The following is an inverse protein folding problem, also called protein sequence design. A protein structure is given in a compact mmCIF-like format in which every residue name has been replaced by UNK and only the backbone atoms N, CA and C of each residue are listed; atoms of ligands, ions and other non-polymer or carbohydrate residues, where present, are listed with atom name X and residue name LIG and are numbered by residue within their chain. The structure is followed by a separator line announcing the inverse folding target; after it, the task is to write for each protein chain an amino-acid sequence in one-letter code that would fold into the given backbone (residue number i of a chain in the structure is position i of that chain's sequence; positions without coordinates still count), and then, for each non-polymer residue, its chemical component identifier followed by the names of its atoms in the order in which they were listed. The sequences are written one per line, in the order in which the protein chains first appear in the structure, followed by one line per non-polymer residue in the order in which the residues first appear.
data_IF_564796739690
#
_entry.id   IF_564796739690
#
_cell.length_a   1.000
_cell.length_b   1.000
_cell.length_c   1.000
_cell.angle_alpha   90.00
_cell.angle_beta   90.00
_cell.angle_gamma   90.00
#
_symmetry.space_group_name_H-M   'P 1'
#
loop_
_entity.id
_entity.type
_entity.pdbx_description
1 polymer ?
#
# COMPACT_ATOMS: atom_id res chain seq x y z
N UNK A 1 46.66 20.00 41.45
CA UNK A 1 45.29 21.33 40.99
C UNK A 1 44.62 20.80 39.70
N UNK A 2 43.99 19.95 39.69
CA UNK A 2 42.75 19.83 39.59
C UNK A 2 41.86 21.04 38.87
N UNK A 3 41.25 21.17 37.59
CA UNK A 3 40.28 21.22 37.24
C UNK A 3 39.42 20.22 36.89
N UNK A 4 38.44 20.72 37.11
CA UNK A 4 36.97 19.96 37.14
C UNK A 4 36.25 20.16 36.20
N UNK A 5 36.08 19.56 34.94
CA UNK A 5 35.12 19.66 33.79
C UNK A 5 34.01 18.10 34.06
N UNK A 6 32.66 17.97 34.88
CA UNK A 6 32.15 17.01 34.96
C UNK A 6 31.34 17.12 33.70
N UNK A 7 31.10 15.98 33.03
CA UNK A 7 30.46 15.38 32.09
C UNK A 7 29.23 14.99 32.19
N UNK A 8 28.21 16.02 32.11
CA UNK A 8 26.43 15.24 32.27
C UNK A 8 26.10 13.90 31.04
N UNK A 9 26.26 13.14 32.01
CA UNK A 9 25.69 11.11 31.17
C UNK A 9 24.26 11.57 30.65
N UNK A 10 24.37 11.14 28.98
CA UNK A 10 22.64 11.42 28.89
C UNK A 10 22.43 10.26 29.18
N UNK A 11 20.65 10.61 30.03
CA UNK A 11 19.62 9.45 30.30
C UNK A 11 19.17 9.50 29.37
N UNK A 12 18.70 8.44 29.11
CA UNK A 12 18.03 7.74 27.96
C UNK A 12 16.06 8.14 28.28
N UNK A 13 15.63 8.91 28.23
CA UNK A 13 14.08 9.04 29.11
C UNK A 13 13.24 8.64 27.70
N UNK A 14 12.64 7.51 27.90
CA UNK A 14 11.40 7.18 26.51
C UNK A 14 9.87 8.29 26.99
N UNK A 15 9.50 9.11 26.14
CA UNK A 15 8.87 9.58 25.95
C UNK A 15 7.65 9.66 24.98
N UNK A 16 6.70 8.43 24.88
CA UNK A 16 5.88 8.23 24.05
C UNK A 16 4.78 9.71 23.63
N UNK A 17 5.07 10.56 23.15
CA UNK A 17 3.76 11.62 22.20
C UNK A 17 2.90 11.36 22.13
N UNK A 18 1.76 11.29 21.94
CA UNK A 18 0.60 10.92 21.93
C UNK A 18 0.39 12.33 20.92
N UNK A 19 -0.01 12.24 19.64
CA UNK A 19 -0.23 13.33 18.89
C UNK A 19 -1.86 13.65 18.83
N UNK A 20 -2.41 14.78 20.19
CA UNK A 20 -3.36 15.22 19.82
C UNK A 20 -3.50 16.61 19.10
N UNK A 21 -3.77 16.47 18.28
CA UNK A 21 -3.79 17.37 17.30
C UNK A 21 -4.74 17.03 15.79
N UNK A 22 -6.47 16.82 15.71
CA UNK A 22 -7.03 16.68 14.47
C UNK A 22 -8.46 16.77 14.61
N UNK A 23 -8.97 17.55 15.79
CA UNK A 23 -10.45 18.06 15.84
C UNK A 23 -10.36 19.57 15.71
N UNK A 24 -9.46 20.49 15.67
CA UNK A 24 -9.76 22.09 15.15
C UNK A 24 -9.57 22.04 13.52
N UNK A 25 -9.57 20.78 12.56
CA UNK A 25 -8.77 21.87 11.12
C UNK A 25 -10.32 21.50 10.08
N UNK A 26 -11.34 20.40 10.75
CA UNK A 26 -12.73 20.11 10.05
C UNK A 26 -13.24 21.76 9.94
N UNK A 27 -13.28 22.57 10.44
CA UNK A 27 -14.61 23.63 10.86
C UNK A 27 -14.18 25.07 9.69
N UNK A 28 -12.60 24.80 9.98
CA UNK A 28 -12.01 26.06 8.55
C UNK A 28 -12.43 26.17 6.98
N UNK A 29 -12.76 24.96 6.93
CA UNK A 29 -13.09 25.02 5.45
C UNK A 29 -14.14 25.00 4.68
N UNK A 30 -15.46 24.79 5.64
CA UNK A 30 -16.46 24.95 5.56
C UNK A 30 -17.09 26.66 4.74
N UNK A 31 -16.14 27.15 4.93
CA UNK A 31 -16.54 28.62 5.13
C UNK A 31 -15.57 29.58 3.59
N UNK A 32 -14.82 28.59 3.28
CA UNK A 32 -14.59 28.75 1.97
C UNK A 32 -14.86 28.47 0.81
N UNK A 33 -15.41 27.92 0.65
CA UNK A 33 -15.84 27.20 -1.13
C UNK A 33 -17.48 27.27 -0.78
N UNK A 34 -17.97 28.33 -0.35
CA UNK A 34 -19.30 28.97 -0.88
C UNK A 34 -19.72 28.98 -2.27
N UNK A 35 -19.89 27.57 -3.20
CA UNK A 35 -20.18 27.37 -4.10
C UNK A 35 -21.17 26.31 -4.75
N UNK A 36 -22.35 26.03 -4.96
CA UNK A 36 -22.72 25.35 -5.34
C UNK A 36 -22.63 23.98 -5.79
N UNK A 37 -22.43 22.97 -5.00
CA UNK A 37 -22.18 21.82 -5.34
C UNK A 37 -23.54 21.22 -4.55
N UNK A 38 -24.40 20.70 -4.98
CA UNK A 38 -25.76 19.87 -4.49
C UNK A 38 -24.70 18.19 -3.99
N UNK A 39 -23.75 18.20 -3.18
CA UNK A 39 -23.64 17.59 -1.70
C UNK A 39 -24.99 16.85 -2.03
N UNK A 40 -25.59 15.52 -2.20
CA UNK A 40 -26.43 14.33 -1.89
C UNK A 40 -26.38 14.70 -0.28
N UNK A 41 -27.45 16.07 0.24
CA UNK A 41 -27.61 16.55 1.40
C UNK A 41 -27.58 15.63 2.39
N UNK A 42 -26.50 15.83 3.37
CA UNK A 42 -25.69 14.56 4.30
C UNK A 42 -27.06 14.52 5.23
N UNK A 43 -28.51 15.10 4.97
CA UNK A 43 -29.60 14.39 5.41
C UNK A 43 -29.93 13.64 4.89
N UNK A 44 -30.03 12.97 3.44
CA UNK A 44 -30.20 11.16 3.23
C UNK A 44 -29.62 10.47 4.23
N UNK A 45 -28.80 10.78 5.04
CA UNK A 45 -27.69 9.82 5.55
C UNK A 45 -27.47 10.13 6.60
N UNK A 46 -28.11 9.47 8.00
CA UNK A 46 -28.11 9.52 9.14
C UNK A 46 -26.29 8.62 9.03
N UNK A 47 -26.22 7.73 8.28
CA UNK A 47 -25.18 7.20 8.25
C UNK A 47 -23.84 7.65 7.75
N UNK A 48 -24.47 9.44 7.52
CA UNK A 48 -22.50 10.16 6.73
C UNK A 48 -21.28 9.93 7.93
N UNK A 49 -21.85 10.09 9.23
CA UNK A 49 -21.41 9.90 10.72
C UNK A 49 -20.66 8.45 10.72
N UNK A 50 -21.47 7.46 10.37
CA UNK A 50 -21.18 6.01 10.80
C UNK A 50 -20.08 5.61 9.86
N UNK A 51 -20.74 6.00 8.57
CA UNK A 51 -19.61 5.80 7.53
C UNK A 51 -18.34 6.69 8.04
N UNK A 52 -17.92 7.75 7.82
CA UNK A 52 -16.96 8.44 8.41
C UNK A 52 -16.35 7.27 9.77
N UNK A 53 -17.10 6.90 10.54
CA UNK A 53 -16.57 6.37 11.54
C UNK A 53 -16.06 5.11 11.35
N UNK A 54 -16.59 4.15 10.24
CA UNK A 54 -16.15 2.81 9.71
C UNK A 54 -15.00 3.04 8.82
N UNK A 55 -14.98 4.45 8.25
CA UNK A 55 -13.73 4.48 7.37
C UNK A 55 -12.56 5.06 8.12
N UNK A 56 -12.75 5.48 9.43
CA UNK A 56 -11.73 6.02 10.34
C UNK A 56 -11.00 4.39 11.05
N UNK A 57 -12.04 3.74 11.33
CA UNK A 57 -11.71 2.30 11.70
C UNK A 57 -10.62 1.30 10.72
N UNK A 58 -10.78 1.42 9.60
CA UNK A 58 -9.89 1.02 8.48
C UNK A 58 -8.59 0.62 8.61
N UNK A 59 -8.01 1.79 9.33
CA UNK A 59 -6.59 2.57 9.89
C UNK A 59 -6.06 2.42 8.03
N UNK A 60 -6.46 2.98 7.16
CA UNK A 60 -5.95 2.96 6.12
C UNK A 60 -5.71 4.64 5.78
N UNK A 61 -4.41 5.05 5.69
CA UNK A 61 -3.91 6.33 4.50
C UNK A 61 -2.93 5.45 3.56
N UNK A 62 -2.88 7.18 2.99
CA UNK A 62 -2.09 7.09 1.76
C UNK A 62 -1.60 8.58 1.64
N UNK A 63 -0.23 8.88 1.85
CA UNK A 63 0.15 10.53 1.81
C UNK A 63 0.87 10.95 0.11
N UNK A 64 0.84 9.70 -0.50
CA UNK A 64 1.22 9.32 -2.09
C UNK A 64 2.91 9.69 -1.92
N UNK A 65 3.87 9.53 -0.99
CA UNK A 65 5.09 9.34 -0.01
C UNK A 65 5.40 8.34 0.44
N UNK A 66 4.37 7.36 0.96
CA UNK A 66 5.03 6.21 1.67
C UNK A 66 5.00 4.84 1.36
N UNK A 67 5.42 4.07 1.91
CA UNK A 67 5.85 2.77 1.44
C UNK A 67 4.48 2.08 0.72
N UNK A 68 3.58 2.43 1.27
CA UNK A 68 2.44 1.63 0.38
C UNK A 68 2.36 2.35 -0.76
N UNK A 69 2.05 1.44 -1.79
CA UNK A 69 1.49 1.66 -3.52
C UNK A 69 0.75 1.80 -3.65
N UNK A 70 0.20 2.26 -4.75
CA UNK A 70 -1.11 3.19 -5.26
C UNK A 70 -1.86 1.88 -5.37
N UNK A 71 -1.32 0.35 -5.90
CA UNK A 71 -2.29 -0.48 -6.09
C UNK A 71 -2.69 -1.15 -4.55
N UNK A 72 -1.47 -1.29 -3.53
CA UNK A 72 -1.96 -1.92 -2.27
C UNK A 72 -3.11 -0.90 -1.40
N UNK A 73 -2.89 0.23 -2.13
CA UNK A 73 -3.73 1.26 -1.34
C UNK A 73 -5.56 0.99 -1.78
N UNK A 74 -5.39 0.52 -3.35
CA UNK A 74 -6.85 0.33 -3.94
C UNK A 74 -7.92 -0.67 -3.36
N UNK A 75 -6.17 -1.93 -3.36
CA UNK A 75 -6.56 -3.22 -3.14
C UNK A 75 -7.42 -3.15 -1.37
N UNK A 76 -6.83 -2.57 -0.33
CA UNK A 76 -7.50 -2.27 1.07
C UNK A 76 -8.80 -1.76 1.10
N UNK A 77 -8.52 -0.56 0.18
CA UNK A 77 -9.83 0.19 0.18
C UNK A 77 -11.28 -1.02 -0.41
N UNK A 78 -10.97 -1.81 -1.27
CA UNK A 78 -12.04 -2.23 -1.95
C UNK A 78 -12.62 -2.92 -1.38
N UNK A 79 -11.16 -4.01 -0.68
CA UNK A 79 -11.40 -5.00 0.23
C UNK A 79 -12.41 -4.55 1.32
N UNK A 80 -12.19 -3.28 2.38
CA UNK A 80 -12.85 -3.39 3.66
C UNK A 80 -14.21 -2.46 3.04
N UNK A 81 -14.70 -1.99 1.80
CA UNK A 81 -15.57 -1.38 1.41
C UNK A 81 -16.35 -2.01 1.11
N UNK A 82 -15.74 -3.85 0.28
CA UNK A 82 -16.65 -4.93 0.03
C UNK A 82 -17.48 -5.22 1.37
N UNK A 83 -16.46 -5.52 2.64
CA UNK A 83 -16.91 -5.84 3.72
C UNK A 83 -17.87 -5.13 4.58
N UNK A 84 -18.16 -3.63 4.27
CA UNK A 84 -19.22 -2.50 4.58
C UNK A 84 -20.56 -2.69 3.53
N UNK A 85 -20.16 -3.03 2.50
CA UNK A 85 -21.19 -3.04 0.97
C UNK A 85 -21.01 -1.31 0.96
N UNK A 86 -20.45 -0.79 0.51
CA UNK A 86 -20.44 0.60 0.35
C UNK A 86 -20.53 0.74 -1.50
N UNK A 87 -21.46 1.45 -1.89
CA UNK A 87 -21.59 1.83 -3.68
C UNK A 87 -20.17 2.60 -3.94
N UNK A 88 -20.35 2.89 -5.03
CA UNK A 88 -19.10 3.24 -5.69
C UNK A 88 -18.97 5.15 -5.69
N UNK A 89 -20.61 5.77 -5.64
CA UNK A 89 -20.77 6.68 -5.40
C UNK A 89 -20.03 7.12 -3.54
N UNK A 90 -20.44 6.13 -2.83
CA UNK A 90 -19.96 6.35 -1.48
C UNK A 90 -18.75 6.27 -1.28
N UNK A 91 -18.10 5.36 -1.84
CA UNK A 91 -16.49 5.35 -1.84
C UNK A 91 -15.78 6.43 -2.42
N UNK A 92 -16.25 6.98 -3.42
CA UNK A 92 -15.73 8.42 -3.82
C UNK A 92 -15.63 9.12 -2.71
N UNK A 93 -17.12 9.83 -1.89
CA UNK A 93 -17.11 10.38 -1.19
C UNK A 93 -15.97 10.02 -0.13
N UNK A 94 -15.81 8.98 0.45
CA UNK A 94 -14.87 8.60 1.84
C UNK A 94 -13.42 8.66 1.79
N UNK A 95 -13.07 8.82 0.56
CA UNK A 95 -12.03 8.85 0.03
C UNK A 95 -10.89 9.75 0.67
N UNK A 96 -11.14 11.31 0.87
CA UNK A 96 -11.02 12.01 1.25
C UNK A 96 -10.62 12.12 2.71
N UNK A 97 -10.89 10.98 3.34
CA UNK A 97 -10.51 11.07 4.49
C UNK A 97 -9.65 9.72 4.65
N UNK A 98 -9.36 9.06 3.90
CA UNK A 98 -8.42 7.93 3.79
C UNK A 98 -7.02 8.46 2.81
N UNK A 99 -6.84 9.65 2.27
CA UNK A 99 -5.90 10.71 1.53
C UNK A 99 -5.31 11.34 2.62
N UNK A 100 -3.88 11.76 2.41
CA UNK A 100 -2.95 12.72 3.69
C UNK A 100 -2.15 13.69 2.88
N UNK A 101 -1.97 14.68 2.71
CA UNK A 101 -0.82 15.44 2.42
C UNK A 101 -0.53 15.50 0.97
N UNK A 102 -0.15 15.13 0.07
CA UNK A 102 0.15 15.50 -1.44
C UNK A 102 -0.72 14.75 -2.16
N UNK A 103 -1.63 13.39 -1.97
CA UNK A 103 -2.59 13.01 -2.09
C UNK A 103 -4.10 13.57 -1.47
N UNK A 104 -3.66 14.02 -0.41
CA UNK A 104 -5.04 14.77 -0.67
C UNK A 104 -5.30 15.56 -1.11
N UNK A 105 -4.36 16.83 -1.57
CA UNK A 105 -4.51 18.28 -2.17
C UNK A 105 -4.54 17.67 -4.01
N UNK A 106 -4.42 16.89 -4.52
CA UNK A 106 -4.12 16.47 -5.61
C UNK A 106 -5.77 15.74 -5.76
N UNK A 107 -5.93 15.18 -4.92
CA UNK A 107 -7.68 14.61 -5.06
C UNK A 107 -8.40 15.69 -5.00
N UNK A 108 -8.05 17.18 -4.11
CA UNK A 108 -9.22 18.11 -3.85
C UNK A 108 -9.35 18.97 -5.17
N UNK A 109 -7.89 19.07 -5.83
CA UNK A 109 -7.77 19.63 -7.27
C UNK A 109 -8.64 19.09 -8.55
N UNK A 110 -8.87 17.64 -8.64
CA UNK A 110 -9.08 16.97 -9.55
C UNK A 110 -10.56 16.29 -9.56
N UNK A 111 -11.05 16.00 -7.85
CA UNK A 111 -11.90 15.82 -7.77
C UNK A 111 -13.32 15.98 -8.74
N UNK A 112 -13.46 16.81 -9.42
CA UNK A 112 -14.04 17.29 -10.50
C UNK A 112 -14.47 15.96 -11.72
N UNK A 113 -13.36 15.56 -12.27
CA UNK A 113 -13.13 15.08 -13.23
C UNK A 113 -13.38 13.29 -13.35
N UNK A 114 -13.93 12.56 -11.90
CA UNK A 114 -14.21 11.50 -11.94
C UNK A 114 -15.52 11.31 -11.07
N UNK A 115 -16.55 10.99 -12.17
CA UNK A 115 -17.82 10.73 -11.30
C UNK A 115 -18.16 9.40 -10.64
N UNK A 116 -17.38 8.18 -11.28
CA UNK A 116 -17.32 7.02 -10.96
C UNK A 116 -15.91 6.09 -10.30
N UNK A 117 -16.19 4.85 -9.29
CA UNK A 117 -14.67 4.63 -8.97
C UNK A 117 -13.34 4.08 -10.04
N UNK A 118 -13.92 3.57 -10.92
CA UNK A 118 -13.32 3.30 -12.67
C UNK A 118 -12.15 4.46 -12.74
N UNK A 119 -12.79 5.46 -12.97
CA UNK A 119 -12.24 6.70 -13.37
C UNK A 119 -11.16 7.29 -12.23
N UNK A 120 -11.58 6.98 -11.28
CA UNK A 120 -10.49 7.55 -10.18
C UNK A 120 -9.44 7.12 -10.07
N UNK A 121 -9.63 5.32 -9.95
CA UNK A 121 -8.89 3.95 -9.70
C UNK A 121 -7.76 4.20 -11.06
N UNK A 122 -7.89 4.54 -12.31
CA UNK A 122 -7.58 5.13 -13.19
C UNK A 122 -6.31 6.19 -13.35
N UNK A 123 -6.69 7.22 -12.82
CA UNK A 123 -6.09 8.53 -12.55
C UNK A 123 -5.30 8.47 -11.45
N UNK A 124 -5.44 7.58 -10.02
CA UNK A 124 -4.93 7.46 -9.31
C UNK A 124 -3.66 6.44 -9.55
N UNK A 125 -4.01 5.77 -10.66
CA UNK A 125 -2.60 4.37 -10.74
C UNK A 125 -1.80 5.77 -11.57
N UNK A 126 -2.40 6.25 -12.46
CA UNK A 126 -1.90 6.99 -13.43
C UNK A 126 -0.84 8.04 -12.85
N UNK A 127 -1.37 8.50 -11.37
CA UNK A 127 -0.61 9.42 -10.57
C UNK A 127 0.34 9.32 -10.11
N UNK A 128 0.10 8.17 -9.40
CA UNK A 128 1.21 7.46 -8.30
C UNK A 128 1.57 6.00 -8.70
N UNK A 129 1.30 4.86 -9.60
CA UNK A 129 2.09 4.58 -10.37
C UNK A 129 3.06 5.19 -11.37
N UNK A 130 4.28 5.89 -9.93
CA UNK A 130 4.98 6.59 -10.80
C UNK A 130 6.18 5.84 -11.80
N UNK A 131 6.65 6.43 -12.72
CA UNK A 131 7.83 5.94 -13.12
C UNK A 131 9.21 5.47 -12.13
N UNK A 132 9.16 6.29 -11.35
CA UNK A 132 10.06 6.40 -10.21
C UNK A 132 9.52 4.77 -9.14
N UNK A 133 8.25 4.72 -8.99
CA UNK A 133 8.23 3.78 -8.23
C UNK A 133 7.74 2.32 -8.90
N UNK A 134 8.10 2.60 -10.40
CA UNK A 134 8.24 1.37 -11.23
C UNK A 134 9.64 0.68 -10.85
N UNK A 135 10.46 1.39 -10.96
CA UNK A 135 11.83 1.37 -11.08
C UNK A 135 11.89 1.16 -9.85
N UNK A 136 11.67 1.55 -8.73
CA UNK A 136 12.33 0.74 -7.45
C UNK A 136 11.41 -0.38 -7.19
N UNK A 137 10.33 -0.72 -8.03
CA UNK A 137 9.82 -2.27 -7.43
C UNK A 137 10.74 -2.87 -8.19
N UNK A 138 11.02 -2.71 -9.65
CA UNK A 138 12.01 -3.69 -10.60
C UNK A 138 13.31 -3.88 -9.71
N UNK A 139 13.85 -2.56 -8.94
CA UNK A 139 15.09 -2.98 -8.25
C UNK A 139 14.93 -4.33 -6.70
N UNK A 140 13.37 -3.80 -6.07
CA UNK A 140 12.92 -4.66 -5.68
C UNK A 140 13.28 -6.19 -5.74
N UNK A 141 12.41 -6.58 -6.64
CA UNK A 141 12.31 -7.53 -8.18
C UNK A 141 14.17 -8.16 -7.92
N UNK A 142 14.64 -7.55 -8.35
CA UNK A 142 15.40 -7.60 -8.45
C UNK A 142 16.57 -8.23 -7.52
N UNK A 143 16.51 -7.37 -6.69
CA UNK A 143 17.42 -7.53 -5.25
C UNK A 143 16.51 -8.62 -4.22
N UNK A 144 15.54 -8.77 -4.30
CA UNK A 144 15.13 -9.84 -3.52
C UNK A 144 15.47 -11.04 -3.37
N UNK A 145 16.31 -11.91 -2.95
CA UNK A 145 16.60 -13.29 -2.69
C UNK A 145 16.12 -14.25 -1.58
N UNK A 146 15.79 -15.57 -1.98
CA UNK A 146 15.33 -16.19 -0.60
C UNK A 146 16.34 -16.30 0.42
N UNK A 147 15.66 -16.06 1.88
CA UNK A 147 16.57 -15.99 3.01
C UNK A 147 17.18 -16.99 3.32
N UNK A 148 18.49 -17.18 4.13
CA UNK A 148 18.74 -18.42 4.71
C UNK A 148 17.95 -19.24 5.25
N UNK A 149 17.14 -18.60 6.20
CA UNK A 149 15.85 -19.19 7.30
C UNK A 149 15.04 -19.07 6.88
N UNK A 150 14.50 -18.52 5.03
CA UNK A 150 13.53 -18.61 4.67
C UNK A 150 12.93 -19.94 4.23
N UNK A 151 11.67 -20.06 4.47
CA UNK A 151 10.50 -21.16 3.40
C UNK A 151 10.37 -20.96 2.43
N UNK A 152 10.86 -21.48 1.09
CA UNK A 152 10.43 -21.30 -0.23
C UNK A 152 9.00 -20.87 -0.47
N UNK A 153 7.92 -21.49 0.34
CA UNK A 153 6.69 -20.72 0.01
C UNK A 153 6.57 -19.77 0.46
N UNK A 154 7.28 -18.98 1.36
CA UNK A 154 7.34 -17.82 2.12
C UNK A 154 7.31 -16.73 1.12
N UNK A 155 8.90 -17.07 0.61
CA UNK A 155 9.89 -16.21 -0.55
C UNK A 155 8.63 -16.08 -1.75
N UNK A 156 8.88 -17.30 -2.54
CA UNK A 156 7.84 -17.42 -3.83
C UNK A 156 6.54 -16.21 -3.94
N UNK A 157 5.68 -16.73 -2.55
CA UNK A 157 4.21 -15.97 -2.61
C UNK A 157 5.27 -14.15 -2.42
N UNK A 158 5.88 -14.06 -1.62
CA UNK A 158 6.39 -12.12 -2.06
C UNK A 158 6.88 -11.96 -3.33
N UNK A 159 7.59 -13.26 -3.90
CA UNK A 159 8.45 -12.36 -5.04
C UNK A 159 7.04 -12.58 -6.29
N UNK A 160 6.17 -13.33 -6.21
CA UNK A 160 4.48 -13.02 -7.09
C UNK A 160 3.85 -12.05 -6.89
N UNK A 161 3.58 -11.68 -5.48
CA UNK A 161 3.12 -10.41 -5.04
C UNK A 161 3.87 -9.15 -5.49
N UNK A 162 5.02 -9.13 -5.75
CA UNK A 162 6.07 -7.76 -6.24
C UNK A 162 6.05 -7.92 -7.88
N UNK A 163 5.99 -9.21 -8.41
CA UNK A 163 6.25 -8.99 -9.61
C UNK A 163 4.57 -8.97 -10.25
N UNK A 164 3.49 -9.15 -9.62
CA UNK A 164 2.62 -8.56 -10.26
C UNK A 164 1.85 -7.40 -9.71
N UNK A 165 2.82 -6.48 -9.57
CA UNK A 165 3.10 -5.15 -9.01
C UNK A 165 3.26 -4.75 -10.20
N UNK A 166 4.07 -5.01 -11.35
CA UNK A 166 4.86 -4.38 -12.57
C UNK A 166 4.30 -4.08 -13.54
N UNK A 167 4.10 -2.97 -13.96
CA UNK A 167 3.56 -2.54 -15.14
C UNK A 167 4.77 -2.21 -16.37
N UNK A 168 4.60 -2.46 -17.57
CA UNK A 168 3.76 -3.55 -17.88
C UNK A 168 3.85 -4.87 -17.23
N UNK A 169 3.05 -5.78 -17.25
CA UNK A 169 3.07 -7.33 -16.48
C UNK A 169 4.25 -7.98 -17.36
N UNK A 170 5.26 -9.04 -16.36
CA UNK A 170 6.30 -9.46 -17.25
C UNK A 170 5.46 -10.80 -17.53
N UNK A 171 6.21 -11.44 -18.76
CA UNK A 171 5.45 -12.64 -19.11
C UNK A 171 6.05 -13.80 -17.76
N UNK A 172 4.64 -14.68 -17.43
CA UNK A 172 4.79 -15.83 -16.66
C UNK A 172 6.12 -16.28 -16.62
N UNK A 173 6.55 -16.91 -18.04
CA UNK A 173 7.58 -17.65 -18.40
C UNK A 173 8.75 -16.72 -17.33
N UNK A 174 9.27 -15.55 -17.63
CA UNK A 174 10.14 -14.99 -17.14
C UNK A 174 10.11 -14.02 -15.69
N UNK A 175 8.64 -14.33 -15.17
CA UNK A 175 8.27 -14.17 -13.86
C UNK A 175 8.72 -15.25 -13.23
N UNK A 176 8.73 -16.58 -13.55
CA UNK A 176 8.53 -18.06 -13.25
C UNK A 176 10.86 -18.22 -13.01
N UNK A 177 11.11 -17.56 -14.09
CA UNK A 177 12.37 -17.63 -14.42
C UNK A 177 13.65 -16.59 -13.73
N UNK A 178 13.04 -15.31 -13.28
CA UNK A 178 13.47 -14.43 -12.11
C UNK A 178 13.13 -15.07 -10.48
N UNK A 179 11.95 -15.48 -10.43
CA UNK A 179 11.83 -16.57 -9.09
C UNK A 179 12.40 -17.39 -8.56
N UNK A 180 12.95 -18.35 -9.44
CA UNK A 180 14.02 -19.55 -9.62
C UNK A 180 15.25 -19.02 -9.41
N UNK A 181 15.91 -17.62 -10.23
CA UNK A 181 17.02 -17.13 -10.04
C UNK A 181 17.71 -16.83 -9.00
N UNK A 182 16.77 -16.47 -8.01
CA UNK A 182 16.50 -16.00 -6.86
C UNK A 182 16.30 -16.65 -5.88
N UNK A 183 15.77 -18.15 -5.85
CA UNK A 183 16.25 -19.11 -5.17
C UNK A 183 17.51 -19.10 -4.17
N UNK A 184 17.66 -19.61 -2.90
CA UNK A 184 18.88 -20.15 -2.54
C UNK A 184 19.79 -21.37 -3.89
N UNK A 185 21.00 -21.25 -3.70
CA UNK A 185 21.77 -21.91 -4.24
C UNK A 185 21.42 -23.58 -4.14
N UNK A 186 21.08 -24.11 -3.18
CA UNK A 186 20.63 -25.50 -2.85
C UNK A 186 18.88 -25.59 -3.72
N UNK A 187 18.22 -24.87 -3.48
CA UNK A 187 16.99 -25.06 -4.43
C UNK A 187 17.07 -25.31 -5.91
N UNK A 188 18.37 -24.68 -6.60
CA UNK A 188 18.87 -24.61 -7.67
C UNK A 188 19.08 -25.49 -8.22
N UNK A 189 19.86 -26.26 -7.38
CA UNK A 189 20.41 -27.73 -7.77
C UNK A 189 19.66 -28.81 -7.37
N UNK A 190 18.56 -28.71 -7.00
CA UNK A 190 18.08 -30.02 -6.84
C UNK A 190 16.79 -29.95 -7.11
N UNK A 191 16.32 -28.97 -7.60
CA UNK A 191 14.68 -28.72 -9.15
C UNK A 191 15.07 -28.06 -10.32
N UNK A 192 14.75 -29.03 -11.24
CA UNK A 192 15.16 -29.23 -12.26
C UNK A 192 14.13 -27.94 -13.17
N UNK A 193 14.92 -26.42 -14.00
CA UNK A 193 14.11 -25.87 -14.25
C UNK A 193 12.80 -26.26 -15.21
N UNK A 194 12.74 -26.81 -16.55
CA UNK A 194 11.98 -27.69 -16.53
C UNK A 194 10.95 -28.48 -16.44
N UNK A 195 11.01 -27.87 -14.81
CA UNK A 195 9.46 -28.50 -14.69
C UNK A 195 9.26 -27.58 -13.55
N UNK A 196 9.60 -26.44 -13.70
CA UNK A 196 8.81 -24.97 -13.50
C UNK A 196 7.78 -24.70 -14.39
N UNK A 197 6.84 -24.55 -14.17
CA UNK A 197 5.68 -24.60 -15.06
C UNK A 197 4.49 -23.41 -14.74
N UNK A 198 4.54 -23.19 -13.17
CA UNK A 198 3.89 -22.00 -12.19
C UNK A 198 4.79 -21.86 -11.14
N UNK A 199 3.94 -20.97 -10.47
CA UNK A 199 4.21 -21.20 -9.15
C UNK A 199 3.69 -21.70 -7.59
N UNK A 200 2.37 -22.17 -8.20
CA UNK A 200 2.21 -23.37 -7.24
C UNK A 200 3.58 -24.75 -7.37
N UNK A 201 3.80 -25.24 -8.89
CA UNK A 201 4.68 -26.20 -9.05
C UNK A 201 5.92 -25.67 -8.46
N UNK A 202 6.75 -24.74 -8.52
CA UNK A 202 7.84 -24.32 -7.95
C UNK A 202 7.57 -24.18 -6.40
N UNK A 203 6.61 -24.07 -5.98
CA UNK A 203 6.33 -24.20 -4.11
C UNK A 203 5.98 -25.43 -3.72
N UNK A 204 5.59 -26.35 -4.61
CA UNK A 204 5.88 -27.82 -4.52
C UNK A 204 7.23 -28.33 -4.37
N UNK A 205 7.90 -27.93 -5.16
CA UNK A 205 9.19 -28.84 -5.55
C UNK A 205 9.74 -27.81 -4.40
N UNK A 206 9.87 -26.70 -4.16
CA UNK A 206 10.84 -26.21 -2.55
C UNK A 206 9.88 -26.88 -1.25
N UNK A 207 8.99 -27.00 -1.00
CA UNK A 207 8.13 -27.80 0.14
C UNK A 207 8.89 -29.09 0.17
N UNK A 208 8.63 -30.26 -0.85
CA UNK A 208 9.38 -31.27 -1.23
C UNK A 208 10.84 -31.05 -0.14
N UNK A 209 11.76 -29.84 -0.94
CA UNK A 209 13.13 -30.50 -0.70
C UNK A 209 13.14 -30.13 1.07
N UNK A 210 12.56 -28.86 1.73
CA UNK A 210 12.70 -28.48 2.73
C UNK A 210 12.11 -29.98 4.01
N UNK A 211 11.78 -31.01 3.46
CA UNK A 211 11.06 -32.28 3.93
C UNK A 211 12.23 -33.38 4.22
N UNK A 212 13.66 -33.02 2.82
CA UNK A 212 14.48 -34.05 2.68
C UNK A 212 15.79 -33.70 3.28
#
# INVERSE_FOLDING_TARGET
MRERRERPTLRLSRTLGASRANSGRADRVREEYGGAWDFPRAEALGSGRLVDQIVRGWRISFSGDDDMTADEFLNRVEEESALVGLTDRELLCVIPALLSDLALDWYRLRRHKWRTWAEFRTAFRARYSSYETQERLRELVRTRTQGIDEKAERYLLQMESLLAKLVPPVPMAEQLSIAYANLRPEYQREIDPREVTSFDKLTELGRQRERT
#
